data_IF_638500944995
#
_entry.id   IF_638500944995
#
_cell.length_a   1.000
_cell.length_b   1.000
_cell.length_c   1.000
_cell.angle_alpha   90.00
_cell.angle_beta   90.00
_cell.angle_gamma   90.00
#
_symmetry.space_group_name_H-M   'P 1'
#
loop_
_entity.id
_entity.type
_entity.pdbx_description
1 polymer ?
#
# COMPACT_ATOMS: atom_id res chain seq x y z
N UNK A 1 0.44 -5.87 -16.58
CA UNK A 1 1.51 -4.68 -15.98
C UNK A 1 1.49 -4.57 -14.67
N UNK A 2 2.33 -4.62 -13.55
CA UNK A 2 2.23 -4.06 -12.26
C UNK A 2 3.22 -2.97 -11.84
N UNK A 3 2.82 -2.13 -11.80
CA UNK A 3 3.34 -0.25 -11.68
C UNK A 3 3.40 -0.05 -10.16
N UNK A 4 4.38 0.44 -9.25
CA UNK A 4 4.12 0.96 -8.33
C UNK A 4 5.03 2.68 -8.35
N UNK A 5 4.67 3.40 -7.50
CA UNK A 5 5.10 4.83 -7.51
C UNK A 5 5.76 4.77 -6.24
N UNK A 6 6.98 5.26 -5.73
CA UNK A 6 7.44 5.80 -4.66
C UNK A 6 7.00 7.43 -4.38
N UNK A 7 5.63 7.07 -3.56
CA UNK A 7 5.37 9.03 -3.58
C UNK A 7 6.53 9.81 -2.65
N UNK A 8 6.70 10.97 -3.45
CA UNK A 8 6.77 12.03 -2.64
C UNK A 8 5.56 12.58 -1.76
N UNK A 9 5.78 12.22 -0.43
CA UNK A 9 4.20 12.83 0.40
C UNK A 9 4.54 14.05 0.10
N UNK A 10 3.49 14.53 -0.22
CA UNK A 10 3.15 15.56 -1.14
C UNK A 10 3.19 16.87 0.14
N UNK A 11 4.09 16.67 0.90
CA UNK A 11 4.71 17.58 2.03
C UNK A 11 4.34 19.11 1.80
N UNK A 12 3.53 19.55 1.62
CA UNK A 12 3.12 20.85 2.00
C UNK A 12 2.98 21.35 3.22
N UNK A 13 3.84 22.46 3.51
CA UNK A 13 3.31 23.38 4.51
C UNK A 13 2.07 23.95 4.58
N UNK A 14 1.29 23.95 5.93
CA UNK A 14 0.29 24.59 6.45
C UNK A 14 0.58 25.80 6.91
N UNK A 15 0.04 27.11 7.05
CA UNK A 15 -0.02 27.86 7.83
C UNK A 15 -1.89 28.19 8.47
N UNK A 16 -2.37 28.12 9.69
CA UNK A 16 -3.65 28.59 9.28
C UNK A 16 -4.08 30.18 9.09
N UNK A 17 -5.42 30.14 8.69
CA UNK A 17 -5.38 31.44 9.10
C UNK A 17 -6.56 31.79 9.57
N UNK A 18 -6.73 32.42 10.95
CA UNK A 18 -8.22 32.37 11.46
C UNK A 18 -8.85 33.61 11.12
N UNK A 19 -9.68 33.25 9.98
CA UNK A 19 -11.14 34.19 9.70
C UNK A 19 -12.20 33.31 9.94
N UNK A 20 -12.82 33.76 11.39
CA UNK A 20 -13.98 33.51 12.05
C UNK A 20 -15.10 34.48 11.20
N UNK A 21 -15.86 33.71 10.56
CA UNK A 21 -17.44 34.00 9.98
C UNK A 21 -18.44 33.09 10.18
N UNK A 22 -19.20 32.96 11.12
CA UNK A 22 -20.25 32.53 11.92
C UNK A 22 -20.95 31.57 10.64
N UNK A 23 -21.94 30.63 11.53
CA UNK A 23 -23.14 29.87 11.61
C UNK A 23 -23.20 28.93 10.63
N UNK A 24 -22.44 27.72 11.27
CA UNK A 24 -23.58 26.47 11.51
C UNK A 24 -22.46 25.51 12.58
N UNK A 25 -23.05 24.39 13.32
CA UNK A 25 -22.25 23.57 14.33
C UNK A 25 -21.06 22.62 13.83
N UNK A 26 -20.46 23.31 12.40
CA UNK A 26 -19.62 22.34 11.68
C UNK A 26 -18.62 23.60 11.72
N UNK A 27 -17.13 23.61 12.17
CA UNK A 27 -16.60 24.48 11.96
C UNK A 27 -15.50 24.24 10.86
N UNK A 28 -15.46 25.05 9.60
CA UNK A 28 -14.73 24.23 8.33
C UNK A 28 -13.35 25.19 8.74
N UNK A 29 -12.55 24.51 8.52
CA UNK A 29 -10.52 24.64 8.49
C UNK A 29 -10.52 25.59 7.30
N UNK A 30 -9.78 26.46 7.09
CA UNK A 30 -9.40 26.88 5.67
C UNK A 30 -7.67 27.39 5.97
N UNK A 31 -7.59 27.03 4.55
CA UNK A 31 -5.66 27.26 4.62
C UNK A 31 -5.40 27.88 3.37
N UNK A 32 -4.87 28.83 3.59
CA UNK A 32 -4.62 29.96 2.19
C UNK A 32 -3.26 29.81 1.63
N UNK A 33 -2.56 29.57 2.34
CA UNK A 33 -0.88 29.85 2.18
C UNK A 33 -0.16 28.14 2.46
N UNK A 34 0.63 27.78 0.99
CA UNK A 34 1.33 26.69 0.99
C UNK A 34 2.71 26.81 0.94
N UNK A 35 3.71 26.12 1.78
CA UNK A 35 5.03 25.83 1.54
C UNK A 35 5.35 25.15 1.12
N UNK A 36 6.22 25.30 -0.30
CA UNK A 36 6.23 23.62 -1.26
C UNK A 36 7.81 23.56 -0.87
N UNK A 37 8.68 24.17 0.31
CA UNK A 37 9.51 23.86 0.78
C UNK A 37 9.91 23.74 1.74
N UNK A 38 9.23 23.76 2.46
CA UNK A 38 8.57 23.08 4.33
C UNK A 38 9.62 21.82 4.85
N UNK A 39 9.16 20.60 3.76
CA UNK A 39 9.87 19.56 4.11
C UNK A 39 10.88 18.67 2.80
N UNK A 40 11.26 19.79 2.20
CA UNK A 40 12.30 19.85 0.76
C UNK A 40 13.69 19.22 1.64
N UNK A 41 14.03 19.84 2.42
CA UNK A 41 15.37 19.50 2.99
C UNK A 41 15.19 18.08 3.75
N UNK A 42 13.78 17.51 4.31
CA UNK A 42 13.94 16.64 5.06
C UNK A 42 13.85 15.63 3.77
N UNK A 43 13.41 15.79 3.01
CA UNK A 43 13.07 14.33 1.91
C UNK A 43 13.94 14.06 1.06
N UNK A 44 14.78 15.14 0.25
CA UNK A 44 15.84 15.12 -0.13
C UNK A 44 17.42 14.28 0.44
N UNK A 45 17.04 14.75 1.92
CA UNK A 45 17.99 14.00 2.56
C UNK A 45 18.19 12.85 2.82
N UNK A 46 16.75 12.14 3.31
CA UNK A 46 16.07 10.37 3.18
C UNK A 46 16.41 9.79 2.05
N UNK A 47 15.94 10.47 0.90
CA UNK A 47 15.67 9.96 -0.56
C UNK A 47 17.40 9.85 -1.07
N UNK A 48 18.14 10.97 -0.66
CA UNK A 48 19.77 10.95 -1.06
C UNK A 48 20.06 9.98 -0.25
N UNK A 49 19.64 9.59 1.22
CA UNK A 49 20.59 8.52 1.64
C UNK A 49 20.46 7.62 1.26
N UNK A 50 19.08 7.05 1.16
CA UNK A 50 18.53 5.90 0.48
C UNK A 50 19.27 5.85 -0.62
N UNK A 51 19.11 6.31 -1.75
CA UNK A 51 19.96 6.47 -3.50
C UNK A 51 21.34 5.82 -3.09
N UNK A 52 22.42 6.49 -2.04
CA UNK A 52 23.44 6.61 -1.99
C UNK A 52 23.61 5.32 -1.08
N UNK A 53 22.94 4.39 -0.29
CA UNK A 53 23.03 3.35 0.10
C UNK A 53 22.47 2.22 -0.38
N UNK A 54 22.13 2.52 -1.48
CA UNK A 54 21.58 1.07 -3.13
C UNK A 54 22.48 0.98 -3.25
N UNK A 55 24.01 1.54 -3.97
CA UNK A 55 24.87 1.47 -4.36
C UNK A 55 24.88 2.13 -5.68
N UNK A 56 25.90 1.75 -6.86
CA UNK A 56 25.79 2.20 -8.14
C UNK A 56 24.92 1.53 -9.21
N UNK A 57 24.12 1.88 -9.82
CA UNK A 57 23.08 0.88 -10.87
C UNK A 57 24.05 0.09 -11.37
N UNK A 58 23.40 -1.17 -12.15
CA UNK A 58 23.86 -1.69 -13.30
C UNK A 58 24.37 -0.56 -14.34
N UNK A 59 25.79 -0.96 -14.94
CA UNK A 59 25.99 -0.32 -16.23
C UNK A 59 27.46 0.79 -15.37
N UNK A 60 27.37 1.18 -14.52
CA UNK A 60 27.85 2.49 -14.01
C UNK A 60 29.12 1.50 -13.75
N UNK A 61 30.03 1.56 -14.55
CA UNK A 61 31.45 0.83 -14.37
C UNK A 61 32.45 1.84 -13.98
N UNK A 62 32.48 2.79 -15.17
CA UNK A 62 33.58 3.60 -15.39
C UNK A 62 33.42 4.69 -14.31
N UNK A 63 34.20 5.77 -14.14
CA UNK A 63 34.22 7.24 -13.45
C UNK A 63 33.14 7.86 -14.37
N UNK A 64 32.84 7.65 -16.09
CA UNK A 64 32.67 8.64 -16.90
C UNK A 64 30.73 8.23 -16.48
N UNK A 65 30.21 6.93 -16.11
CA UNK A 65 29.01 6.22 -16.05
C UNK A 65 28.93 7.22 -14.53
N UNK A 66 29.31 6.97 -13.71
CA UNK A 66 29.21 7.46 -12.25
C UNK A 66 28.96 9.04 -11.91
N UNK A 67 30.26 9.50 -12.79
CA UNK A 67 29.53 10.95 -13.01
C UNK A 67 28.46 11.65 -13.57
N UNK A 68 28.05 10.80 -14.85
CA UNK A 68 26.62 11.03 -15.52
C UNK A 68 25.52 10.82 -14.64
N UNK A 69 25.58 9.62 -14.12
CA UNK A 69 24.80 8.90 -13.21
C UNK A 69 24.10 10.33 -11.84
N UNK A 70 25.54 10.94 -11.27
CA UNK A 70 24.94 11.79 -10.62
C UNK A 70 24.79 12.85 -10.61
N UNK A 71 25.13 13.64 -11.94
CA UNK A 71 24.66 14.88 -12.87
C UNK A 71 23.16 14.24 -13.03
N UNK A 72 22.73 13.17 -13.68
CA UNK A 72 21.60 13.03 -13.97
C UNK A 72 20.51 12.93 -12.89
N UNK A 73 21.01 12.44 -11.61
CA UNK A 73 20.04 12.64 -10.51
C UNK A 73 19.92 13.86 -9.87
N UNK A 74 21.00 14.47 -9.83
CA UNK A 74 20.65 15.97 -9.36
C UNK A 74 20.09 16.93 -10.47
N UNK A 75 19.91 16.58 -11.64
CA UNK A 75 19.34 17.46 -12.46
C UNK A 75 17.66 16.72 -12.29
N UNK A 76 17.30 15.58 -11.77
CA UNK A 76 15.78 15.62 -12.26
C UNK A 76 15.50 15.48 -10.38
N UNK A 77 15.86 14.98 -9.60
CA UNK A 77 15.47 14.99 -8.55
C UNK A 77 16.17 16.26 -7.92
N UNK A 78 17.07 17.22 -7.97
CA UNK A 78 17.33 18.28 -7.15
C UNK A 78 18.12 17.58 -6.02
N UNK A 79 18.37 16.98 -5.88
CA UNK A 79 19.73 15.95 -4.52
C UNK A 79 20.64 15.79 -5.28
N UNK A 80 22.14 16.45 -4.65
CA UNK A 80 23.52 15.85 -5.15
C UNK A 80 24.00 14.56 -4.11
N UNK A 81 24.55 14.22 -4.83
CA UNK A 81 24.91 12.79 -3.91
C UNK A 81 26.43 12.64 -3.82
N UNK A 82 27.25 12.41 -2.93
CA UNK A 82 28.41 12.01 -2.56
C UNK A 82 28.71 10.70 -2.98
N UNK A 83 29.64 10.89 -4.70
CA UNK A 83 30.02 9.48 -4.74
C UNK A 83 30.39 8.64 -3.96
N UNK A 84 31.68 9.00 -2.73
CA UNK A 84 31.99 8.29 -1.83
C UNK A 84 31.43 7.49 -0.80
N UNK A 85 30.01 8.32 -0.96
CA UNK A 85 28.89 7.30 0.27
C UNK A 85 27.92 6.43 -0.74
N UNK A 86 28.12 6.44 -2.24
CA UNK A 86 27.83 5.08 -2.94
C UNK A 86 28.09 4.38 -2.88
N UNK A 87 27.41 3.38 -2.09
CA UNK A 87 28.01 1.68 -1.86
C UNK A 87 26.45 1.20 -1.13
N UNK A 88 26.39 0.11 -1.46
CA UNK A 88 25.88 -1.53 -1.10
C UNK A 88 25.29 -1.03 0.09
N UNK A 89 24.74 -0.52 1.30
CA UNK A 89 24.33 -0.70 2.40
C UNK A 89 22.78 -0.93 2.82
N UNK A 90 22.47 -2.26 2.63
CA UNK A 90 20.91 -2.94 3.15
C UNK A 90 20.58 -2.10 4.52
N UNK A 91 21.48 -2.06 5.34
CA UNK A 91 20.65 -0.81 7.11
C UNK A 91 20.43 0.22 6.43
N UNK A 92 21.33 0.75 5.98
CA UNK A 92 21.42 2.22 6.20
C UNK A 92 19.80 2.67 5.09
N UNK A 93 20.40 2.02 3.85
CA UNK A 93 19.22 1.71 2.55
C UNK A 93 17.42 1.69 3.65
N UNK A 94 17.43 0.68 4.35
CA UNK A 94 16.07 0.48 5.37
C UNK A 94 16.02 1.61 6.01
N UNK A 95 16.86 2.47 7.21
CA UNK A 95 16.63 3.03 7.77
C UNK A 95 16.24 4.65 7.21
N UNK A 96 16.86 4.99 6.24
CA UNK A 96 16.63 6.08 4.94
C UNK A 96 15.08 5.47 4.30
N UNK A 97 15.07 4.48 4.17
CA UNK A 97 13.63 4.22 3.59
C UNK A 97 12.44 4.51 4.48
N UNK A 98 12.83 3.73 5.88
CA UNK A 98 11.97 4.24 7.31
C UNK A 98 11.64 5.29 7.56
N UNK A 99 12.68 6.28 7.79
CA UNK A 99 12.34 7.58 7.64
C UNK A 99 11.27 8.31 6.79
N UNK A 100 12.28 8.27 5.88
CA UNK A 100 11.37 9.30 4.64
C UNK A 100 10.07 9.24 4.18
N UNK A 101 9.17 7.63 4.88
CA UNK A 101 7.91 7.46 5.03
C UNK A 101 7.41 7.52 6.25
N UNK A 102 8.11 7.35 7.36
CA UNK A 102 7.48 7.55 9.04
C UNK A 102 6.95 9.20 9.29
N UNK A 103 7.29 10.12 8.63
CA UNK A 103 7.26 11.32 8.37
C UNK A 103 5.69 11.56 8.71
N UNK A 104 5.33 11.14 7.45
CA UNK A 104 3.70 11.43 7.23
C UNK A 104 2.76 11.25 8.22
N UNK A 105 3.05 9.88 8.56
CA UNK A 105 2.32 9.12 9.82
C UNK A 105 2.61 9.36 11.13
N UNK A 106 3.95 10.12 11.28
CA UNK A 106 4.57 10.88 13.02
C UNK A 106 3.22 12.24 13.03
N UNK A 107 2.96 12.97 12.01
CA UNK A 107 1.73 14.38 12.23
C UNK A 107 0.94 13.85 12.59
N UNK A 108 0.00 12.19 11.70
CA UNK A 108 -1.16 11.99 11.95
C UNK A 108 -1.20 10.71 13.28
N UNK A 109 -0.16 10.91 13.93
CA UNK A 109 -0.43 10.40 15.28
C UNK A 109 -1.24 10.19 16.32
N UNK A 110 -2.24 9.41 16.25
CA UNK A 110 -3.35 9.28 17.26
C UNK A 110 -2.48 9.91 18.42
N UNK A 111 -3.52 10.04 19.36
CA UNK A 111 -3.86 10.48 20.76
C UNK A 111 -4.46 9.59 21.87
N UNK A 112 -4.15 9.28 22.83
CA UNK A 112 -4.40 8.83 24.00
C UNK A 112 -4.30 6.90 23.31
N UNK A 113 -2.67 6.67 23.04
CA UNK A 113 -2.09 5.34 23.14
C UNK A 113 -2.68 4.77 24.76
N UNK A 114 -2.72 3.65 25.11
CA UNK A 114 -2.65 2.50 26.19
C UNK A 114 -0.54 2.43 26.02
N UNK A 115 -0.43 3.02 27.19
CA UNK A 115 0.95 2.71 27.83
C UNK A 115 1.05 1.77 29.03
N UNK A 116 2.08 0.95 29.15
CA UNK A 116 2.28 0.10 29.74
C UNK A 116 3.36 0.68 30.82
N UNK A 117 3.22 0.99 32.24
CA UNK A 117 4.19 1.56 33.05
C UNK A 117 4.24 0.61 34.28
N UNK A 118 5.70 0.88 34.92
CA UNK A 118 6.25 -0.31 36.07
C UNK A 118 6.36 0.26 36.92
N UNK A 119 5.68 0.51 38.21
CA UNK A 119 6.10 1.07 39.53
C UNK A 119 6.94 -0.39 40.51
N UNK A 120 7.95 0.40 41.33
CA UNK A 120 8.89 -0.28 41.58
C UNK A 120 8.61 -0.33 43.49
N UNK A 121 7.48 0.57 43.96
CA UNK A 121 6.95 1.03 45.09
C UNK A 121 5.58 0.69 45.54
N UNK A 122 5.11 0.71 46.29
CA UNK A 122 3.51 0.97 46.64
C UNK A 122 3.19 2.79 46.36
N UNK A 123 4.18 3.87 46.77
CA UNK A 123 3.74 5.46 46.91
C UNK A 123 4.11 5.14 44.50
N UNK A 124 4.99 5.20 44.35
CA UNK A 124 5.07 4.93 42.58
C UNK A 124 3.34 4.32 42.20
N UNK A 125 2.88 3.05 42.67
CA UNK A 125 1.79 2.35 42.24
C UNK A 125 0.91 3.12 42.67
N UNK A 126 0.66 3.43 43.75
CA UNK A 126 -1.08 4.78 44.27
C UNK A 126 -0.46 5.88 43.09
N UNK A 127 0.59 6.46 43.06
CA UNK A 127 0.30 7.23 42.52
C UNK A 127 -0.04 7.22 40.94
N UNK A 128 0.12 6.27 40.03
CA UNK A 128 -0.34 6.17 39.28
C UNK A 128 -1.98 6.01 38.92
N UNK A 129 -2.64 5.07 40.07
CA UNK A 129 -3.91 4.63 40.03
C UNK A 129 -4.62 5.71 40.71
N UNK A 130 -3.99 6.89 41.49
CA UNK A 130 -5.01 7.51 41.96
C UNK A 130 -4.35 8.71 40.63
N UNK A 131 -3.89 9.01 40.17
CA UNK A 131 -3.82 10.02 38.94
C UNK A 131 -5.14 10.44 38.46
N UNK A 132 -5.93 11.58 38.89
CA UNK A 132 -7.42 11.78 37.71
C UNK A 132 -7.20 11.97 36.19
N UNK A 133 -5.91 12.26 35.76
CA UNK A 133 -5.86 12.44 34.54
C UNK A 133 -5.48 11.46 33.80
N UNK A 134 -5.42 9.76 34.41
CA UNK A 134 -5.08 9.00 34.01
C UNK A 134 -6.80 7.57 34.35
N UNK A 135 -6.71 7.24 33.17
CA UNK A 135 -7.46 5.54 33.47
C UNK A 135 -6.92 4.62 33.25
N UNK A 136 -6.77 3.79 34.50
CA UNK A 136 -6.03 2.41 34.91
C UNK A 136 -6.88 1.41 33.95
N UNK A 137 -6.29 0.85 33.08
CA UNK A 137 -7.15 -0.33 32.30
C UNK A 137 -6.92 -1.55 33.01
N UNK A 138 -5.92 -1.78 33.63
CA UNK A 138 -5.61 -3.05 34.00
C UNK A 138 -4.07 -2.66 35.11
N UNK A 139 -3.76 -4.04 35.99
CA UNK A 139 -2.53 -3.92 36.81
C UNK A 139 -2.42 -5.61 37.04
N UNK A 140 -1.09 -5.80 36.89
CA UNK A 140 -0.37 -7.26 37.56
C UNK A 140 0.74 -6.93 38.44
N UNK A 141 0.48 -7.40 40.02
CA UNK A 141 1.90 -7.44 40.54
C UNK A 141 3.24 -8.82 39.61
N UNK A 142 4.43 -8.37 39.26
CA UNK A 142 5.09 -8.65 38.44
C UNK A 142 6.04 -9.81 39.44
N UNK A 143 6.38 -8.94 40.24
CA UNK A 143 7.30 -9.48 41.49
C UNK A 143 6.79 -8.73 42.57
N UNK A 144 7.40 -8.91 43.89
CA UNK A 144 7.05 -8.43 44.96
C UNK A 144 7.51 -6.79 45.09
N UNK A 145 8.65 -6.74 43.94
CA UNK A 145 9.06 -4.99 44.08
C UNK A 145 8.34 -4.95 42.53
N UNK A 146 7.18 -5.11 42.02
CA UNK A 146 7.14 -4.58 40.84
C UNK A 146 5.76 -4.92 39.99
N UNK A 147 4.63 -3.93 39.76
CA UNK A 147 3.68 -3.73 39.72
C UNK A 147 4.08 -2.97 38.16
N UNK A 148 3.07 -3.95 36.81
CA UNK A 148 2.89 -3.32 35.66
C UNK A 148 0.78 -2.96 35.86
N UNK A 149 1.08 -1.35 35.52
CA UNK A 149 0.01 -1.13 34.86
C UNK A 149 0.10 -1.04 33.82
N UNK A 150 -1.01 -1.06 33.41
CA UNK A 150 -1.42 -0.91 31.64
C UNK A 150 -2.72 0.49 31.91
N UNK A 151 -2.15 1.34 31.32
CA UNK A 151 -3.32 2.88 31.71
C UNK A 151 -2.96 3.64 30.36
N UNK A 152 -4.06 4.40 30.53
CA UNK A 152 -4.37 5.52 29.21
C UNK A 152 -4.37 7.04 29.95
N UNK A 153 -4.55 7.80 29.45
CA UNK A 153 -4.62 9.01 29.61
C UNK A 153 -6.01 9.13 29.10
N UNK A 154 -6.91 9.74 30.27
CA UNK A 154 -8.28 10.29 29.85
C UNK A 154 -8.69 11.27 28.84
N UNK A 155 -9.20 11.26 27.59
CA UNK A 155 -9.55 11.84 26.63
C UNK A 155 -9.40 13.44 27.07
N UNK A 156 -10.03 13.99 27.96
CA UNK A 156 -10.11 15.29 28.66
C UNK A 156 -8.89 16.08 28.50
N UNK A 157 -7.53 14.84 29.30
CA UNK A 157 -6.08 15.78 29.44
C UNK A 157 -5.55 14.98 28.65
N UNK A 158 -5.71 14.28 27.29
CA UNK A 158 -5.24 14.28 26.26
C UNK A 158 -4.81 15.08 25.22
N UNK A 159 -3.52 15.17 25.33
CA UNK A 159 -3.01 16.48 24.04
C UNK A 159 -1.70 15.61 23.31
N UNK A 160 -2.42 16.12 21.56
CA UNK A 160 -1.39 16.01 20.76
C UNK A 160 0.29 15.64 20.98
N UNK A 161 0.80 14.97 20.71
CA UNK A 161 2.15 15.34 20.61
C UNK A 161 2.53 16.37 19.50
N UNK A 162 3.73 17.50 20.23
CA UNK A 162 3.37 18.79 19.50
C UNK A 162 3.91 19.17 17.86
N UNK A 163 4.31 17.62 17.60
CA UNK A 163 4.98 17.54 16.78
C UNK A 163 4.38 17.25 15.38
N UNK A 164 2.09 16.79 16.00
CA UNK A 164 0.98 16.61 15.42
C UNK A 164 0.65 17.37 14.20
N UNK A 165 0.21 17.36 12.90
CA UNK A 165 -0.13 18.20 12.33
C UNK A 165 -1.08 17.59 11.53
N UNK A 166 -2.22 16.80 11.81
CA UNK A 166 -3.44 16.55 11.50
C UNK A 166 -3.79 17.22 9.91
N UNK A 167 -3.68 18.31 9.87
CA UNK A 167 -4.29 18.89 8.38
C UNK A 167 -3.10 18.59 7.33
N UNK A 168 -1.65 18.67 7.90
CA UNK A 168 -1.07 18.33 6.64
C UNK A 168 -0.83 16.76 6.19
N UNK A 169 -1.27 16.36 7.46
CA UNK A 169 -1.39 14.49 7.02
C UNK A 169 -2.72 14.13 6.15
N UNK A 170 -3.71 14.91 6.14
CA UNK A 170 -4.48 15.03 5.61
C UNK A 170 -4.66 15.04 3.91
N UNK A 171 -4.12 16.52 3.94
CA UNK A 171 -3.65 16.58 2.55
C UNK A 171 -2.55 15.89 1.72
N UNK A 172 -1.59 15.28 2.35
CA UNK A 172 -0.51 14.52 1.89
C UNK A 172 -1.25 13.23 1.45
N UNK A 173 -2.33 12.42 1.95
CA UNK A 173 -2.86 11.00 1.77
C UNK A 173 -4.09 11.67 0.59
N UNK A 174 -4.67 12.55 0.87
CA UNK A 174 -5.60 13.38 -0.73
C UNK A 174 -4.57 13.43 -1.81
N UNK A 175 -3.42 14.22 -1.53
CA UNK A 175 -2.74 14.48 -2.70
C UNK A 175 -2.58 12.68 -3.42
N UNK A 176 -2.15 11.90 -2.48
CA UNK A 176 -1.37 10.58 -2.91
C UNK A 176 -2.67 10.25 -3.71
N UNK A 177 -3.44 10.05 -3.44
CA UNK A 177 -4.75 9.22 -3.91
C UNK A 177 -5.18 9.75 -5.48
N UNK A 178 -5.08 11.56 -5.03
CA UNK A 178 -5.29 11.58 -6.66
C UNK A 178 -4.50 11.95 -7.50
N UNK A 179 -3.00 11.69 -7.10
CA UNK A 179 -1.46 10.95 -7.76
C UNK A 179 -2.25 9.43 -8.58
N UNK A 180 -2.35 8.91 -7.71
CA UNK A 180 -2.43 7.48 -7.91
C UNK A 180 -3.91 7.57 -8.89
N UNK A 181 -4.94 8.37 -8.72
CA UNK A 181 -6.10 8.35 -9.43
C UNK A 181 -5.29 8.79 -11.28
N UNK A 182 -4.44 9.95 -10.87
CA UNK A 182 -4.35 10.32 -12.28
C UNK A 182 -3.64 9.34 -13.72
N UNK A 183 -2.92 8.25 -12.38
CA UNK A 183 -2.51 7.31 -13.30
C UNK A 183 -3.38 6.23 -13.57
N UNK A 184 -4.83 5.97 -13.07
CA UNK A 184 -5.97 4.83 -13.46
C UNK A 184 -6.71 6.02 -14.66
N UNK A 185 -6.73 7.02 -14.47
CA UNK A 185 -7.16 7.97 -15.84
C UNK A 185 -6.23 7.48 -16.93
N UNK A 186 -5.11 7.59 -16.83
CA UNK A 186 -3.92 7.39 -17.89
C UNK A 186 -4.20 5.68 -18.44
N UNK A 187 -3.91 4.82 -17.81
CA UNK A 187 -4.84 3.37 -17.93
C UNK A 187 -6.26 3.22 -19.05
N UNK A 188 -7.14 4.04 -18.88
CA UNK A 188 -7.99 4.70 -19.32
C UNK A 188 -7.46 5.18 -20.97
N UNK A 189 -6.86 6.34 -20.85
CA UNK A 189 -6.34 6.53 -22.04
C UNK A 189 -6.09 5.91 -23.27
N UNK A 190 -4.97 5.03 -22.86
CA UNK A 190 -3.97 4.08 -23.28
C UNK A 190 -5.02 2.96 -23.81
N UNK A 191 -6.45 2.82 -23.93
CA UNK A 191 -7.13 2.10 -24.09
C UNK A 191 -7.03 0.43 -23.35
N UNK A 192 -6.16 0.83 -22.36
CA UNK A 192 -6.33 -0.22 -20.64
C UNK A 192 -7.36 -0.58 -20.03
N UNK A 193 -7.44 -1.65 -19.47
CA UNK A 193 -8.15 -2.15 -17.96
C UNK A 193 -7.41 -2.28 -17.08
N UNK A 194 -8.28 -1.43 -16.27
CA UNK A 194 -7.82 -1.55 -14.65
C UNK A 194 -8.02 -2.78 -13.85
N UNK A 195 -7.37 -3.45 -13.35
CA UNK A 195 -7.69 -4.42 -12.63
C UNK A 195 -7.33 -4.68 -11.21
N UNK A 196 -6.75 -3.81 -10.88
CA UNK A 196 -6.66 -3.55 -8.82
C UNK A 196 -5.71 -2.07 -8.99
N UNK A 197 -5.70 -1.44 -7.62
CA UNK A 197 -5.19 -0.72 -7.03
C UNK A 197 -4.76 -0.52 -5.85
N UNK A 198 -3.72 -0.60 -5.02
CA UNK A 198 -3.42 0.09 -3.52
C UNK A 198 -2.17 1.05 -3.47
N UNK A 199 -2.75 1.40 -2.25
CA UNK A 199 -2.19 2.98 -2.19
C UNK A 199 -0.85 3.70 -3.37
N UNK A 200 -0.07 2.73 -3.76
CA UNK A 200 0.91 3.35 -4.57
C UNK A 200 1.69 2.69 -5.74
N UNK A 201 0.33 1.66 -5.81
CA UNK A 201 0.41 0.61 -6.96
C UNK A 201 -1.39 0.82 -7.84
N UNK A 202 -0.59 0.07 -8.67
CA UNK A 202 -1.63 -0.20 -9.87
C UNK A 202 -1.30 -1.30 -10.84
N UNK A 203 -2.46 -2.00 -10.98
CA UNK A 203 -2.25 -3.49 -12.06
C UNK A 203 -3.69 -3.44 -12.98
N UNK A 204 -2.97 -3.22 -14.35
CA UNK A 204 -3.82 -3.20 -15.70
C UNK A 204 -3.33 -4.11 -16.58
N UNK A 205 -4.48 -4.42 -17.73
CA UNK A 205 -4.50 -5.46 -19.02
C UNK A 205 -4.38 -3.98 -20.03
N UNK A 206 -3.24 -4.51 -20.85
CA UNK A 206 -3.36 -3.34 -22.12
C UNK A 206 -3.21 -4.63 -23.06
N UNK A 207 -3.42 -4.07 -24.18
CA UNK A 207 -3.95 -4.72 -25.60
C UNK A 207 -2.03 -4.49 -26.26
N UNK A 208 -1.41 -5.66 -26.87
CA UNK A 208 -0.34 -5.39 -27.41
C UNK A 208 -0.50 -5.08 -28.39
N UNK A 209 0.80 -3.99 -28.22
CA UNK A 209 0.66 -2.52 -28.92
C UNK A 209 0.16 -1.24 -29.35
N UNK A 210 -0.60 -1.36 -28.02
CA UNK A 210 -1.28 -0.52 -27.14
C UNK A 210 -0.66 0.79 -26.33
N UNK A 211 -0.70 1.88 -26.22
CA UNK A 211 0.19 2.58 -25.41
C UNK A 211 0.45 2.18 -23.82
N UNK A 212 1.22 2.58 -23.36
CA UNK A 212 1.71 2.22 -21.84
C UNK A 212 1.24 3.13 -21.07
N UNK A 213 0.93 2.76 -19.90
CA UNK A 213 1.18 4.12 -18.79
C UNK A 213 2.76 4.66 -18.79
N UNK A 214 2.83 6.13 -18.75
CA UNK A 214 4.40 6.51 -18.24
C UNK A 214 5.20 5.78 -17.17
N UNK A 215 5.88 5.55 -17.39
CA UNK A 215 7.38 4.63 -16.45
C UNK A 215 8.41 5.31 -16.31
N UNK A 216 8.74 5.18 -14.77
CA UNK A 216 10.17 5.85 -14.50
C UNK A 216 10.71 5.66 -13.77
N UNK A 217 11.80 6.14 -13.31
CA UNK A 217 12.64 5.83 -11.84
C UNK A 217 12.83 6.90 -11.27
N UNK A 218 12.27 7.58 -11.49
CA UNK A 218 12.23 8.91 -10.42
C UNK A 218 11.47 9.31 -9.72
N UNK A 219 11.58 9.97 -8.45
CA UNK A 219 10.49 9.71 -7.29
C UNK A 219 8.97 10.61 -7.58
N UNK A 220 8.02 9.92 -7.50
CA UNK A 220 6.77 10.05 -8.24
C UNK A 220 6.52 9.85 -9.48
N UNK A 221 7.37 8.82 -9.95
CA UNK A 221 6.66 8.06 -11.16
C UNK A 221 6.99 6.44 -11.12
N UNK A 222 5.73 6.35 -12.05
CA UNK A 222 5.24 4.84 -11.79
C UNK A 222 6.82 3.80 -12.45
N UNK A 223 7.30 3.27 -11.17
CA UNK A 223 8.27 2.32 -11.33
C UNK A 223 7.33 0.75 -12.41
N UNK A 224 8.14 0.17 -12.88
CA UNK A 224 7.65 -1.31 -13.31
C UNK A 224 8.15 -2.10 -12.12
N UNK A 225 7.17 -3.21 -11.91
CA UNK A 225 7.46 -4.24 -10.51
C UNK A 225 8.56 -5.40 -10.85
N UNK A 226 7.76 -5.96 -12.29
CA UNK A 226 8.42 -7.27 -12.98
C UNK A 226 8.84 -6.62 -14.20
N UNK A 227 10.33 -5.79 -14.53
CA UNK A 227 10.99 -5.78 -15.81
C UNK A 227 10.97 -6.65 -16.47
N UNK A 228 11.68 -8.14 -16.04
CA UNK A 228 12.20 -9.05 -16.57
C UNK A 228 11.11 -10.16 -17.06
N UNK A 229 9.81 -9.49 -16.41
CA UNK A 229 8.56 -10.71 -16.37
C UNK A 229 7.38 -10.11 -16.91
N UNK A 230 6.55 -11.24 -17.28
CA UNK A 230 5.29 -10.75 -17.94
C UNK A 230 4.54 -11.50 -17.30
N UNK A 231 3.45 -11.14 -16.53
CA UNK A 231 2.14 -11.30 -16.47
C UNK A 231 1.46 -12.15 -16.76
N UNK A 232 0.69 -13.19 -16.82
CA UNK A 232 0.18 -14.00 -17.80
C UNK A 232 -0.99 -14.25 -17.39
N UNK A 233 -1.33 -14.28 -15.53
CA UNK A 233 -2.97 -14.38 -15.09
C UNK A 233 -2.46 -13.73 -13.93
N UNK A 234 -3.50 -13.03 -13.29
CA UNK A 234 -4.02 -12.05 -12.03
C UNK A 234 -5.33 -12.90 -12.02
N UNK A 235 -5.47 -13.40 -10.42
CA UNK A 235 -6.97 -13.20 -9.97
C UNK A 235 -7.01 -12.77 -8.26
N UNK A 236 -7.78 -11.82 -8.14
CA UNK A 236 -8.52 -11.58 -6.74
C UNK A 236 -9.31 -12.25 -6.40
N UNK A 237 -9.39 -12.09 -5.12
CA UNK A 237 -10.14 -12.72 -3.73
C UNK A 237 -10.76 -11.32 -2.90
N UNK A 238 -10.25 -10.17 -3.80
CA UNK A 238 -10.44 -8.62 -2.74
C UNK A 238 -9.16 -7.81 -2.46
N UNK A 239 -9.61 -6.63 -2.14
CA UNK A 239 -8.42 -5.74 -1.18
C UNK A 239 -7.08 -6.45 -0.27
N UNK A 240 -6.42 -5.81 -0.96
CA UNK A 240 -5.04 -7.13 -0.50
C UNK A 240 -4.96 -8.43 0.06
N UNK A 241 -6.18 -9.34 -1.28
CA UNK A 241 -5.64 -10.34 -1.11
C UNK A 241 -6.10 -10.75 -2.88
N UNK A 242 -4.65 -10.74 -3.63
CA UNK A 242 -4.45 -11.31 -5.07
C UNK A 242 -3.29 -12.37 -5.34
N UNK A 243 -3.38 -13.09 -6.43
CA UNK A 243 -2.59 -13.64 -7.13
C UNK A 243 -1.65 -13.55 -8.51
N UNK A 244 -0.85 -13.66 -8.45
CA UNK A 244 -0.07 -13.02 -10.01
C UNK A 244 0.67 -14.22 -10.29
N UNK A 245 0.11 -14.98 -11.58
CA UNK A 245 0.91 -15.59 -12.25
C UNK A 245 2.07 -15.04 -13.60
N UNK A 246 2.88 -15.31 -13.52
CA UNK A 246 4.11 -14.65 -14.75
C UNK A 246 4.97 -15.77 -15.15
N UNK A 247 5.67 -15.06 -15.84
CA UNK A 247 7.24 -16.10 -17.00
C UNK A 247 8.00 -14.97 -17.23
N UNK A 248 9.05 -15.51 -17.24
CA UNK A 248 10.24 -14.86 -18.27
C UNK A 248 9.34 -13.74 -19.11
N UNK A 249 10.10 -12.57 -19.17
CA UNK A 249 9.43 -11.60 -20.29
C UNK A 249 10.19 -12.32 -22.30
N UNK A 250 11.17 -12.64 -21.95
CA UNK A 250 11.51 -12.64 -23.30
C UNK A 250 11.55 -14.48 -23.93
N UNK A 251 11.80 -15.63 -22.94
CA UNK A 251 11.61 -16.28 -23.33
C UNK A 251 10.26 -16.98 -23.03
N UNK A 252 9.65 -16.80 -22.46
CA UNK A 252 8.40 -17.10 -22.05
C UNK A 252 8.28 -18.22 -21.24
N UNK A 253 9.59 -18.62 -20.74
CA UNK A 253 9.61 -20.13 -19.70
C UNK A 253 9.46 -19.37 -18.25
N UNK A 254 10.11 -20.56 -17.40
CA UNK A 254 10.06 -20.34 -15.84
C UNK A 254 8.70 -19.50 -15.47
N UNK A 255 7.85 -20.63 -15.29
CA UNK A 255 6.50 -20.01 -15.08
C UNK A 255 6.73 -19.93 -13.44
N UNK A 256 5.82 -18.88 -12.97
CA UNK A 256 6.04 -18.95 -11.45
C UNK A 256 4.83 -18.27 -10.65
N UNK A 257 4.62 -17.83 -9.16
CA UNK A 257 3.05 -17.42 -9.01
C UNK A 257 3.55 -17.18 -7.82
N UNK A 258 2.93 -16.11 -7.35
CA UNK A 258 2.82 -15.00 -6.21
C UNK A 258 1.63 -14.80 -5.65
N UNK A 259 1.64 -15.02 -4.42
CA UNK A 259 0.47 -14.69 -4.17
C UNK A 259 0.47 -13.23 -3.21
N UNK A 260 -0.16 -12.41 -2.46
CA UNK A 260 -0.43 -11.41 -1.60
C UNK A 260 -1.45 -11.73 -0.61
N UNK A 261 -1.86 -12.14 0.35
CA UNK A 261 -2.78 -12.32 1.30
C UNK A 261 -2.12 -11.44 2.54
N UNK A 262 -3.24 -10.49 2.93
CA UNK A 262 -3.03 -9.66 4.03
C UNK A 262 -3.92 -10.60 4.92
N UNK A 263 -3.30 -11.44 6.45
CA UNK A 263 -3.86 -11.73 7.57
C UNK A 263 -3.03 -12.57 8.64
N UNK A 264 -2.30 -13.58 7.52
CA UNK A 264 -1.65 -14.86 8.75
C UNK A 264 0.18 -14.61 7.43
N UNK A 265 0.86 -15.36 7.93
CA UNK A 265 2.12 -15.27 7.20
C UNK A 265 1.80 -16.26 5.94
N UNK A 266 2.58 -16.24 5.19
CA UNK A 266 2.43 -16.90 3.80
C UNK A 266 3.88 -18.12 4.30
N UNK A 267 2.92 -18.87 5.18
CA UNK A 267 4.22 -19.46 5.23
C UNK A 267 4.49 -21.20 4.42
N UNK A 268 5.83 -22.30 4.22
CA UNK A 268 5.71 -23.20 3.30
C UNK A 268 4.46 -24.06 3.72
N UNK A 269 4.06 -24.40 4.41
CA UNK A 269 2.83 -24.94 4.72
C UNK A 269 1.60 -24.51 4.44
N UNK A 270 1.58 -23.05 4.63
CA UNK A 270 0.29 -22.28 4.12
C UNK A 270 0.16 -22.29 2.88
N UNK A 271 1.65 -22.40 1.94
CA UNK A 271 1.46 -22.26 0.27
C UNK A 271 1.13 -23.83 0.08
N UNK A 272 1.29 -24.64 0.80
CA UNK A 272 0.91 -26.29 0.02
C UNK A 272 -0.35 -26.02 0.23
N UNK A 273 -1.16 -25.55 1.19
CA UNK A 273 -2.90 -25.53 1.17
C UNK A 273 -3.10 -24.49 0.61
N UNK A 274 -2.88 -23.01 0.55
CA UNK A 274 -3.12 -22.12 -0.40
C UNK A 274 -1.98 -21.52 -1.41
N UNK A 275 -1.88 -22.03 -2.62
CA UNK A 275 -1.09 -21.66 -3.30
C UNK A 275 -2.44 -20.73 -4.73
N UNK A 276 -1.64 -20.92 -5.65
CA UNK A 276 -2.13 -19.88 -6.77
C UNK A 276 -3.68 -20.40 -7.43
N UNK A 277 -3.51 -21.84 -7.84
CA UNK A 277 -4.47 -23.01 -8.60
C UNK A 277 -5.62 -22.61 -7.11
N UNK A 278 -5.63 -23.30 -5.71
CA UNK A 278 -6.46 -23.04 -4.87
C UNK A 278 -7.17 -21.95 -4.47
N UNK A 279 -6.25 -20.79 -4.64
CA UNK A 279 -6.90 -19.61 -4.56
C UNK A 279 -7.86 -19.17 -5.23
N UNK A 280 -7.27 -19.60 -6.76
CA UNK A 280 -8.13 -19.53 -8.15
C UNK A 280 -9.34 -20.16 -8.03
N UNK A 281 -9.19 -21.40 -7.28
CA UNK A 281 -10.71 -22.14 -7.35
C UNK A 281 -11.56 -22.08 -6.78
N UNK A 282 -11.20 -21.63 -5.52
CA UNK A 282 -11.99 -20.44 -4.42
C UNK A 282 -12.70 -19.34 -4.74
N UNK A 283 -11.81 -18.26 -5.81
CA UNK A 283 -12.43 -17.43 -6.17
C UNK A 283 -13.66 -18.00 -7.21
N UNK A 284 -13.17 -18.93 -8.50
CA UNK A 284 -14.38 -19.29 -9.41
C UNK A 284 -15.38 -19.74 -8.66
N UNK A 285 -15.40 -20.24 -7.63
CA UNK A 285 -16.26 -20.96 -6.86
C UNK A 285 -16.96 -20.03 -6.26
N UNK A 286 -16.80 -19.42 -5.23
CA UNK A 286 -16.53 -18.12 -4.37
C UNK A 286 -18.04 -17.48 -5.40
N UNK A 287 -17.53 -17.15 -6.49
CA UNK A 287 -18.47 -16.19 -7.51
C UNK A 287 -19.42 -16.50 -8.51
N UNK A 288 -19.45 -18.42 -8.57
CA UNK A 288 -20.20 -19.09 -9.42
C UNK A 288 -20.01 -18.33 -11.05
N UNK A 289 -18.80 -18.21 -11.47
CA UNK A 289 -18.60 -17.70 -12.75
C UNK A 289 -19.24 -18.98 -13.98
N UNK A 290 -19.33 -20.02 -13.84
CA UNK A 290 -20.18 -20.57 -14.81
C UNK A 290 -21.92 -20.66 -15.05
N UNK A 291 -22.43 -20.12 -14.13
CA UNK A 291 -23.84 -19.87 -14.00
C UNK A 291 -24.52 -19.33 -14.99
N UNK A 292 -25.69 -19.79 -15.39
CA UNK A 292 -26.35 -18.93 -15.82
C UNK A 292 -26.41 -17.92 -16.36
N UNK A 293 -26.62 -16.71 -17.03
CA UNK A 293 -26.08 -15.91 -16.96
C UNK A 293 -27.67 -14.82 -16.73
N UNK A 294 -28.66 -15.60 -16.33
CA UNK A 294 -30.13 -15.17 -15.83
C UNK A 294 -30.28 -14.64 -14.38
N UNK A 295 -29.45 -15.25 -13.42
CA UNK A 295 -29.03 -15.27 -12.18
C UNK A 295 -28.28 -14.17 -11.67
N UNK A 296 -29.00 -13.23 -11.60
CA UNK A 296 -28.31 -11.95 -10.25
C UNK A 296 -28.25 -12.76 -9.00
N UNK A 297 -26.71 -12.74 -8.57
CA UNK A 297 -26.21 -13.11 -7.44
C UNK A 297 -27.33 -12.76 -6.19
N UNK A 298 -28.08 -13.38 -5.62
CA UNK A 298 -29.16 -12.77 -4.78
C UNK A 298 -28.48 -12.10 -3.76
N UNK A 299 -28.53 -10.42 -2.91
CA UNK A 299 -27.99 -10.36 -1.97
C UNK A 299 -27.90 -10.76 -0.79
N UNK A 300 -28.35 -12.36 -0.56
CA UNK A 300 -28.50 -12.91 0.31
C UNK A 300 -27.53 -14.10 0.06
N UNK A 301 -26.81 -14.49 -0.78
CA UNK A 301 -25.98 -15.77 -0.42
C UNK A 301 -24.75 -15.57 0.17
N UNK A 302 -24.44 -14.12 0.75
CA UNK A 302 -23.09 -13.95 2.09
C UNK A 302 -23.66 -14.35 2.63
N UNK A 303 -25.10 -15.36 3.31
CA UNK A 303 -25.32 -15.88 4.52
C UNK A 303 -26.26 -16.87 4.41
N UNK A 304 -26.57 -18.05 3.62
CA UNK A 304 -27.16 -18.72 3.08
C UNK A 304 -26.02 -20.31 4.43
N UNK A 305 -26.58 -20.61 5.19
CA UNK A 305 -25.69 -21.97 6.26
C UNK A 305 -26.19 -23.02 5.64
N UNK A 306 -26.93 -23.19 4.60
CA UNK A 306 -27.58 -24.76 4.50
C UNK A 306 -27.33 -25.05 2.79
N UNK A 307 -26.20 -25.21 2.25
CA UNK A 307 -25.56 -25.47 1.22
C UNK A 307 -25.06 -26.71 1.53
N UNK A 308 -25.26 -27.85 1.80
CA UNK A 308 -24.48 -29.10 2.14
C UNK A 308 -23.19 -29.47 0.93
N UNK A 309 -22.68 -28.72 0.35
CA UNK A 309 -21.55 -28.87 -0.86
C UNK A 309 -20.08 -28.37 -0.17
N UNK A 310 -19.03 -29.17 0.18
CA UNK A 310 -17.86 -28.73 0.55
C UNK A 310 -16.99 -27.24 1.00
N UNK A 311 -16.98 -27.59 2.30
CA UNK A 311 -16.18 -25.92 2.74
C UNK A 311 -15.17 -25.03 1.40
N UNK A 312 -15.61 -23.94 1.13
CA UNK A 312 -15.58 -22.84 0.00
C UNK A 312 -14.48 -22.38 0.74
N UNK A 313 -13.44 -23.06 1.96
CA UNK A 313 -12.86 -22.35 2.52
C UNK A 313 -11.64 -23.06 3.17
N UNK A 314 -10.50 -22.61 3.34
CA UNK A 314 -9.11 -23.22 3.41
C UNK A 314 -9.14 -23.02 4.82
N UNK A 315 -8.56 -23.68 6.19
CA UNK A 315 -8.05 -23.67 7.25
C UNK A 315 -7.00 -23.32 7.57
N UNK A 316 -5.96 -21.99 7.67
CA UNK A 316 -4.83 -21.98 7.89
C UNK A 316 -4.09 -22.03 9.23
N UNK A 317 -3.67 -22.87 9.47
CA UNK A 317 -2.91 -22.69 11.13
C UNK A 317 -1.42 -22.17 10.87
N UNK A 318 -1.10 -21.06 11.99
CA UNK A 318 -0.22 -20.48 11.89
C UNK A 318 0.51 -20.24 13.67
N UNK A 319 1.81 -20.32 13.77
CA UNK A 319 2.07 -19.75 14.83
C UNK A 319 1.88 -18.12 14.89
N UNK A 320 1.34 -17.86 16.16
CA UNK A 320 1.34 -16.85 16.90
C UNK A 320 1.75 -16.38 18.55
N UNK A 321 2.44 -15.23 18.09
CA UNK A 321 3.10 -14.77 19.71
C UNK A 321 1.84 -13.95 20.43
N UNK A 322 1.82 -14.91 21.74
CA UNK A 322 0.56 -14.14 22.68
C UNK A 322 1.56 -13.54 23.64
N UNK A 323 1.06 -12.30 24.55
CA UNK A 323 1.36 -12.42 25.72
C UNK A 323 0.39 -12.80 26.82
N UNK A 324 0.91 -13.20 27.98
CA UNK A 324 0.05 -13.63 29.49
C UNK A 324 -0.32 -12.04 29.78
N UNK A 325 -1.08 -11.73 30.59
CA UNK A 325 -0.96 -11.15 31.61
C UNK A 325 0.52 -10.52 32.29
N UNK A 326 1.52 -11.49 32.66
CA UNK A 326 2.26 -10.98 33.56
C UNK A 326 3.33 -10.56 32.37
N UNK A 327 2.75 -10.50 31.14
CA UNK A 327 4.04 -10.17 29.67
C UNK A 327 5.20 -11.33 29.27
N UNK A 328 4.80 -12.59 29.72
CA UNK A 328 5.43 -13.61 29.54
C UNK A 328 5.27 -13.75 28.04
N UNK A 329 5.95 -14.06 26.79
CA UNK A 329 6.12 -14.72 25.67
C UNK A 329 5.64 -16.07 25.75
N UNK A 330 4.33 -16.38 25.12
CA UNK A 330 3.99 -17.79 24.39
C UNK A 330 3.93 -17.68 22.95
N UNK A 331 4.09 -18.79 22.54
CA UNK A 331 3.47 -19.03 21.04
C UNK A 331 2.18 -19.82 20.98
N UNK A 332 1.15 -19.54 20.49
CA UNK A 332 0.19 -20.50 20.49
C UNK A 332 -0.63 -20.66 18.80
N UNK A 333 -0.32 -21.95 18.65
CA UNK A 333 -1.45 -21.85 17.23
C UNK A 333 -2.76 -21.76 16.61
N UNK A 334 -2.43 -20.15 16.22
CA UNK A 334 -3.92 -19.54 15.74
C UNK A 334 -4.37 -20.00 14.18
N UNK A 335 -5.78 -20.85 14.42
CA UNK A 335 -6.42 -20.87 13.18
C UNK A 335 -7.33 -19.70 12.58
N UNK A 336 -7.26 -19.72 11.42
CA UNK A 336 -8.00 -18.96 10.54
C UNK A 336 -8.69 -19.50 9.23
N UNK A 337 -9.80 -19.27 8.82
CA UNK A 337 -10.20 -19.83 7.85
C UNK A 337 -10.16 -18.90 6.92
N UNK A 338 -9.53 -19.06 5.68
CA UNK A 338 -9.13 -17.80 4.15
C UNK A 338 -10.59 -18.66 3.32
N UNK A 339 -10.98 -17.17 3.25
CA UNK A 339 -12.14 -17.33 2.10
C UNK A 339 -11.99 -16.26 0.81
N UNK A 340 -12.37 -16.39 0.08
CA UNK A 340 -12.43 -14.95 -1.28
C UNK A 340 -13.34 -13.92 -0.45
N UNK A 341 -13.47 -12.51 -0.71
CA UNK A 341 -14.26 -11.78 0.04
C UNK A 341 -14.58 -10.70 -0.06
N UNK A 342 -15.48 -9.97 -1.33
CA UNK A 342 -16.06 -9.03 -1.45
C UNK A 342 -17.54 -8.52 -1.07
N UNK A 343 -17.57 -7.66 -0.70
CA UNK A 343 -18.24 -6.90 -0.15
C UNK A 343 -18.37 -5.74 -0.97
N UNK A 344 -17.59 -4.84 -1.35
CA UNK A 344 -17.84 -3.54 -1.91
C UNK A 344 -17.59 -3.53 -3.24
N UNK A 345 -19.02 -3.56 -4.02
CA UNK A 345 -19.81 -3.75 -5.13
C UNK A 345 -20.40 -4.28 -5.72
N UNK A 346 -20.74 -4.85 -6.71
CA UNK A 346 -21.19 -6.39 -6.67
C UNK A 346 -21.11 -6.73 -8.31
N UNK A 347 -20.83 -8.12 -8.08
CA UNK A 347 -20.28 -9.12 -9.11
C UNK A 347 -20.82 -9.18 -10.40
N UNK A 348 -21.14 -9.80 -11.40
CA UNK A 348 -21.78 -10.06 -12.48
C UNK A 348 -21.53 -11.55 -12.45
N UNK A 349 -22.31 -12.17 -13.66
CA UNK A 349 -22.03 -13.32 -14.16
C UNK A 349 -20.32 -13.71 -14.58
N UNK A 350 -20.42 -12.53 -15.62
CA UNK A 350 -19.50 -12.28 -16.39
C UNK A 350 -17.82 -12.00 -15.63
N UNK A 351 -17.69 -11.89 -14.31
CA UNK A 351 -16.74 -11.01 -13.69
C UNK A 351 -16.97 -9.53 -13.65
N UNK A 352 -17.63 -8.71 -14.42
CA UNK A 352 -17.93 -7.10 -14.46
C UNK A 352 -18.38 -7.03 -13.19
N UNK A 353 -17.33 -5.88 -12.56
CA UNK A 353 -17.75 -5.44 -11.34
C UNK A 353 -18.10 -3.70 -11.42
N UNK A 354 -19.58 -4.11 -10.33
CA UNK A 354 -19.95 -2.65 -10.28
C UNK A 354 -19.68 -2.03 -9.04
N UNK A 355 -19.58 -0.89 -9.21
CA UNK A 355 -18.87 0.18 -8.20
C UNK A 355 -19.97 -0.04 -6.72
N UNK A 356 -19.31 -0.05 -6.04
CA UNK A 356 -20.22 0.22 -4.67
C UNK A 356 -21.45 1.37 -4.79
N UNK A 357 -22.48 0.77 -4.53
CA UNK A 357 -23.50 1.96 -4.56
C UNK A 357 -24.30 2.25 -5.68
N UNK A 358 -24.14 1.52 -7.20
CA UNK A 358 -24.63 1.54 -7.99
C UNK A 358 -26.39 0.63 -7.97
N UNK A 359 -27.10 1.53 -8.32
CA UNK A 359 -28.87 1.15 -8.13
C UNK A 359 -28.92 1.00 -9.92
N UNK A 360 -29.34 -0.23 -10.80
CA UNK A 360 -29.78 -0.30 -12.38
C UNK A 360 -31.02 0.84 -12.02
N UNK A 361 -30.64 1.54 -12.99
CA UNK A 361 -31.24 3.18 -13.00
C UNK A 361 -32.86 3.02 -13.76
N UNK A 362 -33.68 3.42 -13.25
CA UNK A 362 -35.16 4.17 -13.50
C UNK A 362 -34.08 5.78 -13.07
N UNK A 363 -33.54 5.95 -14.12
CA UNK A 363 -33.00 7.35 -14.58
C UNK A 363 -33.91 8.48 -14.65
N UNK A 364 -34.11 9.18 -13.94
CA UNK A 364 -35.09 10.41 -14.47
C UNK A 364 -34.55 11.25 -15.20
N UNK A 365 -35.34 11.99 -15.84
CA UNK A 365 -34.73 13.13 -16.94
C UNK A 365 -33.81 14.59 -16.18
N UNK A 366 -34.25 14.78 -15.16
CA UNK A 366 -33.12 16.05 -14.19
C UNK A 366 -32.00 15.27 -14.23
N UNK A 367 -31.62 14.24 -14.36
CA UNK A 367 -30.15 13.91 -13.96
C UNK A 367 -29.12 13.88 -15.30
N UNK A 368 -29.63 13.58 -16.07
CA UNK A 368 -29.25 13.90 -17.36
C UNK A 368 -28.85 15.41 -17.79
N UNK A 369 -29.46 16.70 -17.62
CA UNK A 369 -29.25 17.49 -17.34
C UNK A 369 -27.87 18.10 -16.71
N UNK A 370 -27.62 17.58 -15.14
CA UNK A 370 -26.29 17.88 -14.57
C UNK A 370 -25.01 16.82 -15.09
N UNK A 371 -24.90 15.90 -16.03
CA UNK A 371 -23.90 15.13 -16.53
C UNK A 371 -23.64 16.52 -17.63
N UNK A 372 -24.47 16.87 -18.55
CA UNK A 372 -24.39 17.26 -19.90
C UNK A 372 -23.34 19.14 -19.25
N UNK A 373 -23.67 19.35 -17.85
CA UNK A 373 -23.01 20.79 -17.25
C UNK A 373 -21.52 20.40 -16.87
N UNK A 374 -21.43 19.34 -16.08
CA UNK A 374 -20.54 18.98 -15.85
C UNK A 374 -19.15 18.78 -16.78
N UNK A 375 -19.19 17.97 -18.13
CA UNK A 375 -18.98 17.83 -19.14
C UNK A 375 -18.46 18.92 -20.37
N UNK A 376 -19.05 20.43 -19.56
CA UNK A 376 -19.21 21.62 -20.03
C UNK A 376 -17.85 22.40 -19.36
N UNK A 377 -17.81 22.56 -18.58
CA UNK A 377 -16.86 22.70 -16.99
C UNK A 377 -15.44 22.50 -17.45
N UNK A 378 -14.69 21.18 -18.45
CA UNK A 378 -13.63 21.47 -18.57
C UNK A 378 -12.56 21.48 -19.40
N UNK A 379 -13.16 22.36 -20.01
CA UNK A 379 -12.88 23.19 -21.02
C UNK A 379 -11.55 24.70 -19.60
N UNK A 380 -10.60 24.45 -19.38
CA UNK A 380 -9.91 25.17 -18.51
C UNK A 380 -8.30 24.87 -19.05
N UNK A 381 -7.95 25.70 -19.96
CA UNK A 381 -6.74 25.09 -20.72
C UNK A 381 -5.49 25.81 -19.64
N UNK A 382 -4.76 24.43 -19.23
CA UNK A 382 -3.38 25.07 -18.39
C UNK A 382 -2.66 24.71 -19.26
N UNK A 383 -1.61 26.10 -20.01
CA UNK A 383 -0.52 25.58 -21.12
C UNK A 383 0.43 25.10 -20.46
N UNK A 384 0.98 23.88 -20.97
CA UNK A 384 2.03 23.83 -20.62
C UNK A 384 3.52 23.76 -22.12
N UNK A 385 4.33 23.96 -21.31
CA UNK A 385 5.56 24.66 -22.87
C UNK A 385 6.48 23.34 -23.10
N UNK A 386 6.48 23.26 -24.41
CA UNK A 386 6.88 22.06 -25.20
C UNK A 386 7.83 21.59 -25.00
N UNK A 387 8.43 20.34 -24.50
CA UNK A 387 9.65 19.71 -24.91
C UNK A 387 9.65 18.21 -25.92
N UNK A 388 10.24 18.84 -27.31
CA UNK A 388 10.44 17.82 -27.78
C UNK A 388 11.56 16.39 -27.27
N UNK A 389 10.96 15.57 -27.64
CA UNK A 389 11.65 14.14 -27.24
C UNK A 389 12.46 13.85 -28.78
N UNK A 390 13.60 13.60 -28.68
CA UNK A 390 14.41 12.31 -29.68
C UNK A 390 14.94 11.47 -29.26
N UNK A 391 14.14 10.55 -30.17
CA UNK A 391 13.79 9.16 -30.24
C UNK A 391 15.88 8.93 -29.98
N UNK A 392 16.33 8.10 -29.52
CA UNK A 392 17.50 7.28 -29.58
C UNK A 392 17.11 5.88 -29.11
N UNK A 393 17.13 4.91 -29.76
CA UNK A 393 17.17 3.61 -29.58
C UNK A 393 18.76 3.11 -28.79
N UNK A 394 18.85 2.74 -27.84
CA UNK A 394 19.89 1.91 -27.40
C UNK A 394 19.26 0.69 -26.71
N UNK A 395 19.31 -0.63 -27.34
CA UNK A 395 19.25 -2.35 -27.24
C UNK A 395 20.22 -2.40 -25.77
N UNK A 396 19.21 -2.67 -24.62
CA UNK A 396 20.05 -3.16 -23.33
C UNK A 396 20.25 -4.89 -22.97
N UNK A 397 21.10 -5.53 -23.30
CA UNK A 397 21.31 -6.86 -22.64
C UNK A 397 21.12 -7.09 -21.28
N UNK A 398 20.19 -8.09 -21.27
CA UNK A 398 19.39 -8.23 -19.96
C UNK A 398 20.28 -9.63 -18.97
N UNK A 399 21.28 -9.70 -18.45
CA UNK A 399 21.70 -10.24 -17.55
C UNK A 399 21.51 -10.12 -15.66
N UNK A 400 20.70 -10.62 -15.50
CA UNK A 400 20.38 -10.49 -13.39
C UNK A 400 20.88 -9.74 -12.96
N UNK A 401 20.22 -9.55 -11.96
CA UNK A 401 19.24 -8.54 -10.85
C UNK A 401 19.14 -10.07 -9.56
N UNK A 402 19.62 -10.17 -8.32
CA UNK A 402 19.23 -10.15 -6.97
C UNK A 402 18.89 -9.16 -6.53
N UNK A 403 17.70 -8.95 -5.28
CA UNK A 403 17.81 -7.88 -4.09
C UNK A 403 15.93 -7.65 -3.52
N UNK A 404 15.29 -8.84 -3.38
CA UNK A 404 14.93 -8.64 -2.13
C UNK A 404 14.13 -9.99 -1.88
N UNK A 405 13.69 -10.42 -0.70
CA UNK A 405 13.28 -11.96 -0.79
C UNK A 405 12.06 -12.10 -1.06
N UNK A 406 12.22 -12.65 -2.79
CA UNK A 406 11.37 -12.54 -4.09
C UNK A 406 11.11 -14.40 -3.90
N UNK A 407 11.18 -15.34 -2.71
CA UNK A 407 10.85 -16.62 -2.82
C UNK A 407 9.81 -17.21 -3.34
N UNK A 408 9.43 -17.54 -4.71
CA UNK A 408 8.26 -17.57 -5.59
C UNK A 408 8.13 -19.01 -5.07
N UNK A 409 6.66 -19.65 -5.11
CA UNK A 409 6.43 -21.68 -4.57
C UNK A 409 7.35 -22.30 -5.17
N UNK A 410 8.31 -22.03 -6.70
CA UNK A 410 8.80 -23.05 -7.39
C UNK A 410 10.55 -22.50 -6.23
N UNK A 411 10.90 -21.20 -6.03
CA UNK A 411 12.33 -20.93 -5.32
C UNK A 411 12.29 -22.41 -4.18
N UNK A 412 10.83 -22.31 -3.49
CA UNK A 412 10.64 -23.17 -2.38
C UNK A 412 11.11 -24.52 -2.88
N UNK A 413 9.60 -25.09 -3.78
CA UNK A 413 9.84 -26.48 -4.12
C UNK A 413 11.39 -26.60 -4.83
N UNK A 414 12.34 -26.05 -5.23
CA UNK A 414 13.37 -26.33 -5.97
C UNK A 414 14.22 -26.33 -4.84
N UNK A 415 14.50 -25.74 -3.80
CA UNK A 415 14.70 -25.75 -2.44
C UNK A 415 15.03 -26.91 -1.47
N UNK A 416 13.72 -27.71 -1.19
CA UNK A 416 13.46 -28.31 -0.27
C UNK A 416 12.08 -29.41 -1.13
N UNK A 417 12.76 -30.33 -2.11
CA UNK A 417 11.87 -31.23 -2.82
C UNK A 417 11.27 -31.96 -1.63
N UNK A 418 9.87 -32.14 -1.70
CA UNK A 418 9.09 -33.54 -1.10
C UNK A 418 9.81 -34.37 -1.14
N UNK A 419 9.90 -35.12 0.38
CA UNK A 419 10.38 -36.17 0.29
C UNK A 419 9.74 -37.72 -0.52
N UNK A 420 10.29 -38.32 -1.27
CA UNK A 420 10.14 -39.35 -2.24
C UNK A 420 8.86 -40.30 -1.47
#
# INVERSE_FOLDING_TARGET
MGLRWYGRSLFWGLYPNNNNNNNNNNKVWHYDRWDPNLFKGYVNTFVGLKQQASGWPQGCESQSDREHYINEFERVEGIRMDPDLVQVNPGLRMIAKILANSLWGKLAQRVGGTEVKYARTPAEFHQLIDDPTIETLDFDHVSEYMDRCVIRKKEEFSKPPETNCLPVAVFVTSYARLHLYKYMEEVLQVNGKLLYCDTDSIIYVASRGAGYVAEGESLGQMKREHPTRRIIEFVSGGPKNYGLRHVDLLTGLDERAELKIRSFPLSYATHQLLNFESMKELVLCQFNIDGELDEMLPENVLFDKDTSNMDNTIRVEFPQIGRTQLSELYTNMANKEYRPFYEKGRIQPGMETLPFGYRNGVYSAEQQQQHSLIERNSDISIHSPDISLNQQQNELNLQEFPGSSNWTENDYLRRYPPPC
#
